data_IF_866016300456
#
_entry.id   IF_866016300456
#
_cell.length_a   1.000
_cell.length_b   1.000
_cell.length_c   1.000
_cell.angle_alpha   90.00
_cell.angle_beta   90.00
_cell.angle_gamma   90.00
#
_symmetry.space_group_name_H-M   'P 1'
#
loop_
_entity.id
_entity.type
_entity.pdbx_description
1 polymer ?
#
# COMPACT_ATOMS: atom_id res chain seq x y z
N UNK A 1 -15.24 5.03 10.45
CA UNK A 1 -14.63 4.54 10.10
C UNK A 1 -14.59 3.13 10.69
N UNK A 2 -14.49 2.16 9.75
CA UNK A 2 -14.48 0.73 10.04
C UNK A 2 -12.89 0.07 10.56
N UNK A 3 -12.90 -0.13 12.27
CA UNK A 3 -12.19 -0.92 12.69
C UNK A 3 -12.36 -2.33 12.35
N UNK A 4 -10.98 -2.98 11.41
CA UNK A 4 -10.89 -4.45 11.19
C UNK A 4 -9.85 -4.73 12.06
N UNK A 5 -10.01 -6.01 13.34
CA UNK A 5 -8.90 -6.40 14.06
C UNK A 5 -8.87 -7.52 13.85
N UNK A 6 -9.80 -8.77 13.06
CA UNK A 6 -9.62 -9.95 12.64
C UNK A 6 -8.94 -10.54 11.56
N UNK A 7 -9.28 -11.85 11.10
CA UNK A 7 -8.56 -12.29 10.15
C UNK A 7 -9.51 -12.70 9.39
N UNK A 8 -9.55 -11.74 7.69
CA UNK A 8 -10.08 -11.85 6.84
C UNK A 8 -9.62 -13.00 5.84
N UNK A 9 -10.26 -13.77 5.74
CA UNK A 9 -9.93 -14.97 4.14
C UNK A 9 -10.20 -14.24 2.75
N UNK A 10 -9.31 -14.44 2.19
CA UNK A 10 -9.88 -13.81 0.51
C UNK A 10 -9.08 -12.47 0.05
N UNK A 11 -10.03 -12.09 -0.96
CA UNK A 11 -9.51 -10.88 -1.18
C UNK A 11 -10.94 -9.74 -0.65
N UNK A 12 -10.46 -8.45 -0.37
CA UNK A 12 -11.12 -7.86 0.13
C UNK A 12 -10.87 -6.24 -1.50
N UNK A 13 -12.34 -5.67 -1.62
CA UNK A 13 -12.48 -4.45 -2.05
C UNK A 13 -12.91 -3.74 -0.93
N UNK A 14 -11.88 -2.20 -0.80
CA UNK A 14 -12.09 -1.24 0.39
C UNK A 14 -12.31 0.07 -0.28
N UNK A 15 -13.55 0.23 -0.05
CA UNK A 15 -14.42 1.45 -0.90
C UNK A 15 -15.04 2.39 0.38
N UNK A 16 -14.32 2.07 1.43
CA UNK A 16 -14.90 3.30 2.53
C UNK A 16 -13.48 3.44 3.13
N UNK A 17 -13.37 4.38 4.41
CA UNK A 17 -12.38 4.24 5.36
C UNK A 17 -12.20 3.18 6.58
N UNK A 18 -11.23 2.74 6.14
CA UNK A 18 -11.02 1.02 7.05
C UNK A 18 -9.26 1.70 8.03
N UNK A 19 -9.50 1.03 9.25
CA UNK A 19 -8.65 0.74 10.14
C UNK A 19 -8.30 -0.78 9.84
N UNK A 20 -7.08 -0.90 9.36
CA UNK A 20 -7.21 -2.64 9.31
C UNK A 20 -5.93 -2.97 10.16
N UNK A 21 -6.81 -3.47 11.56
CA UNK A 21 -5.42 -3.97 12.37
C UNK A 21 -5.24 -5.73 12.90
N UNK A 22 -5.91 -6.35 12.03
CA UNK A 22 -6.01 -7.79 11.70
C UNK A 22 -5.04 -7.89 10.63
N UNK A 23 -5.50 -8.40 9.84
CA UNK A 23 -5.20 -9.48 8.67
C UNK A 23 -5.78 -9.79 7.53
N UNK A 24 -5.55 -9.68 6.52
CA UNK A 24 -6.39 -10.12 5.07
C UNK A 24 -5.06 -11.45 4.61
N UNK A 25 -6.04 -11.97 4.21
CA UNK A 25 -5.10 -13.51 3.76
C UNK A 25 -5.09 -13.29 2.10
N UNK A 26 -5.63 -12.39 1.35
CA UNK A 26 -5.47 -12.49 0.26
C UNK A 26 -5.05 -10.87 -0.36
N UNK A 27 -5.79 -10.37 -1.27
CA UNK A 27 -4.96 -9.15 -2.01
C UNK A 27 -5.86 -7.93 -1.56
N UNK A 28 -6.13 -6.82 -1.74
CA UNK A 28 -6.62 -5.98 -1.60
C UNK A 28 -7.12 -4.64 -2.54
N UNK A 29 -7.74 -4.73 -3.12
CA UNK A 29 -7.83 -3.27 -4.12
C UNK A 29 -8.60 -1.96 -3.34
N UNK A 30 -8.47 -1.20 -3.41
CA UNK A 30 -8.71 -0.05 -2.61
C UNK A 30 -9.04 1.36 -3.77
N UNK A 31 -10.39 1.22 -3.88
CA UNK A 31 -11.00 2.05 -4.97
C UNK A 31 -11.14 3.71 -4.82
N UNK A 32 -12.30 4.16 -5.43
CA UNK A 32 -12.82 5.32 -5.58
C UNK A 32 -13.39 5.52 -4.13
N UNK A 33 -12.98 6.65 -3.25
CA UNK A 33 -13.62 6.87 -1.70
C UNK A 33 -13.26 6.00 -0.84
N UNK A 34 -12.21 4.98 -1.15
CA UNK A 34 -11.33 4.16 -0.02
C UNK A 34 -10.12 4.58 0.75
N UNK A 35 -10.61 4.53 1.76
CA UNK A 35 -9.25 4.89 2.42
C UNK A 35 -8.45 3.61 3.49
N UNK A 36 -7.22 3.37 3.14
CA UNK A 36 -6.90 2.30 4.20
C UNK A 36 -5.73 2.52 4.88
N UNK A 37 -6.03 2.66 6.65
CA UNK A 37 -4.41 2.36 7.39
C UNK A 37 -3.96 0.97 7.37
N UNK A 38 -2.86 0.17 6.54
CA UNK A 38 -2.68 -1.05 6.76
C UNK A 38 -1.48 -0.65 7.92
N UNK A 39 -2.28 -1.16 9.49
CA UNK A 39 -1.50 -1.60 10.70
C UNK A 39 -0.88 -2.68 11.11
N UNK A 40 -1.97 -3.51 10.37
CA UNK A 40 -1.50 -4.99 10.45
C UNK A 40 -1.15 -5.74 9.05
N UNK A 41 -1.35 -6.64 8.83
CA UNK A 41 -0.88 -7.42 7.32
C UNK A 41 -2.32 -7.85 6.49
N UNK A 42 -1.42 -7.66 5.01
CA UNK A 42 -2.23 -7.99 4.12
C UNK A 42 -0.90 -8.86 3.38
N UNK A 43 -1.61 -10.29 3.32
CA UNK A 43 -0.48 -11.58 2.46
C UNK A 43 -0.33 -11.21 1.45
N UNK A 44 -1.91 -10.80 0.44
CA UNK A 44 -1.45 -10.81 -0.89
C UNK A 44 -0.65 -9.35 -1.34
N UNK A 45 -1.33 -8.94 -2.48
CA UNK A 45 -1.24 -7.80 -2.81
C UNK A 45 -1.75 -6.41 -2.64
N UNK A 46 -1.30 -5.48 -2.69
CA UNK A 46 -2.47 -4.01 -2.20
C UNK A 46 -2.40 -3.10 -3.86
N UNK A 47 -3.70 -3.16 -4.24
CA UNK A 47 -3.85 -2.23 -5.61
C UNK A 47 -4.27 -1.23 -4.80
N UNK A 48 -4.02 0.20 -5.49
CA UNK A 48 -4.61 1.65 -5.04
C UNK A 48 -5.06 1.84 -6.45
N UNK A 49 -6.25 2.17 -6.78
CA UNK A 49 -6.93 2.53 -7.65
C UNK A 49 -7.22 4.26 -7.84
N UNK A 50 -7.76 4.82 -8.62
CA UNK A 50 -7.76 6.16 -8.62
C UNK A 50 -9.11 6.53 -7.65
N UNK A 51 -8.69 7.32 -7.06
CA UNK A 51 -9.43 7.97 -5.52
C UNK A 51 -8.80 7.46 -4.53
N UNK A 52 -8.46 6.64 -4.46
CA UNK A 52 -8.25 5.60 -3.56
C UNK A 52 -7.05 6.25 -2.86
N UNK A 53 -6.99 5.95 -1.43
CA UNK A 53 -5.79 6.18 -0.65
C UNK A 53 -5.48 5.32 0.33
N UNK A 54 -4.13 4.84 0.75
CA UNK A 54 -3.60 4.13 1.57
C UNK A 54 -1.99 4.72 2.30
N UNK A 55 -2.39 4.73 3.86
CA UNK A 55 -1.24 4.49 4.57
C UNK A 55 -0.38 3.28 4.93
N UNK A 56 0.37 2.99 4.87
CA UNK A 56 0.94 1.54 5.12
C UNK A 56 1.57 2.10 6.59
N UNK A 57 1.53 1.48 7.83
CA UNK A 57 2.04 0.95 8.79
C UNK A 57 2.84 -0.21 8.74
N UNK A 58 2.00 -1.10 8.38
CA UNK A 58 2.12 -2.60 8.93
C UNK A 58 2.95 -3.26 7.93
N UNK A 59 2.51 -4.64 7.49
CA UNK A 59 2.73 -5.12 6.16
C UNK A 59 2.20 -5.40 5.31
N UNK A 60 2.75 -5.67 4.08
CA UNK A 60 2.15 -6.33 2.49
C UNK A 60 3.13 -7.35 2.06
N UNK A 61 2.67 -8.29 2.28
CA UNK A 61 3.50 -9.66 1.94
C UNK A 61 3.79 -9.22 0.21
N UNK A 62 3.09 -8.92 -0.79
CA UNK A 62 3.04 -9.14 -1.73
C UNK A 62 3.74 -7.85 -2.80
N UNK A 63 2.66 -7.73 -3.82
CA UNK A 63 3.14 -6.07 -4.47
C UNK A 63 2.30 -5.25 -3.87
N UNK A 64 2.93 -3.78 -3.84
CA UNK A 64 2.38 -2.53 -4.24
C UNK A 64 1.96 -2.03 -5.82
N UNK A 65 0.85 -1.72 -5.93
CA UNK A 65 0.36 -0.97 -7.10
C UNK A 65 -0.30 -0.07 -7.12
N UNK A 66 0.43 1.44 -7.31
CA UNK A 66 -0.56 2.68 -7.54
C UNK A 66 -0.96 3.42 -8.95
N UNK A 67 -1.86 3.42 -8.68
CA UNK A 67 -2.39 3.52 -10.29
C UNK A 67 -2.78 4.79 -10.36
N UNK A 68 -3.17 5.32 -11.61
CA UNK A 68 -3.65 6.96 -12.10
C UNK A 68 -4.57 7.31 -10.64
N UNK A 69 -3.97 8.34 -10.34
CA UNK A 69 -5.16 9.26 -9.22
C UNK A 69 -5.01 8.73 -7.39
N UNK A 70 -4.03 7.92 -7.95
CA UNK A 70 -4.38 6.93 -6.03
C UNK A 70 -3.20 7.88 -5.41
N UNK A 71 -2.87 7.52 -4.31
CA UNK A 71 -2.14 8.35 -3.17
C UNK A 71 -1.94 7.19 -1.83
N UNK A 72 -0.50 7.03 -2.47
CA UNK A 72 -0.14 5.87 -1.33
C UNK A 72 1.15 6.65 -0.40
N UNK A 73 1.03 6.63 0.85
CA UNK A 73 2.46 6.76 1.88
C UNK A 73 2.69 5.24 2.35
N UNK A 74 3.65 4.84 2.08
CA UNK A 74 4.12 3.92 2.56
C UNK A 74 5.25 4.00 3.90
N UNK A 75 5.22 3.60 5.42
CA UNK A 75 5.87 3.37 6.56
C UNK A 75 5.94 2.35 6.93
N UNK A 76 6.09 1.56 6.37
CA UNK A 76 6.06 0.02 6.75
C UNK A 76 6.94 -0.92 5.82
N UNK A 77 6.65 -1.83 5.77
CA UNK A 77 7.31 -2.82 5.09
C UNK A 77 6.45 -4.22 3.38
N UNK A 78 6.85 -3.41 2.58
CA UNK A 78 6.44 -4.39 1.21
C UNK A 78 7.34 -5.67 0.61
N UNK A 79 6.68 -6.63 0.89
CA UNK A 79 7.66 -7.96 0.55
C UNK A 79 8.20 -7.75 -0.75
N UNK A 80 7.14 -7.31 -2.00
CA UNK A 80 7.66 -7.49 -2.85
C UNK A 80 8.03 -6.19 -3.64
N UNK A 81 7.26 -5.53 -5.00
CA UNK A 81 7.75 -4.40 -5.65
C UNK A 81 7.25 -3.26 -5.52
N UNK A 82 7.11 -2.39 -5.13
CA UNK A 82 6.22 -0.77 -5.26
C UNK A 82 6.41 -0.30 -6.64
N UNK A 83 5.11 -0.19 -7.72
CA UNK A 83 5.18 -0.26 -8.87
C UNK A 83 3.83 0.62 -8.94
N UNK A 84 4.39 2.35 -9.61
CA UNK A 84 4.00 3.53 -9.57
C UNK A 84 3.23 3.49 -11.23
N UNK A 85 2.18 3.29 -11.32
CA UNK A 85 1.72 3.40 -12.25
C UNK A 85 1.26 5.02 -13.16
N UNK A 86 1.18 6.11 -12.42
CA UNK A 86 0.63 7.08 -12.61
C UNK A 86 -0.13 7.74 -11.37
N UNK A 87 0.09 7.68 -9.95
CA UNK A 87 -0.43 8.29 -9.09
C UNK A 87 0.83 8.49 -8.16
N UNK A 88 0.61 9.00 -6.83
CA UNK A 88 1.67 9.75 -6.03
C UNK A 88 1.89 8.33 -5.06
N UNK A 89 3.01 8.45 -4.52
CA UNK A 89 3.70 7.45 -3.75
C UNK A 89 4.79 7.97 -2.87
N UNK A 90 4.56 8.10 -1.79
CA UNK A 90 5.86 8.86 -0.78
C UNK A 90 5.47 7.43 -0.18
N UNK A 91 7.52 7.65 -0.07
CA UNK A 91 8.49 6.32 0.57
C UNK A 91 8.52 6.82 2.30
N UNK A 92 8.63 6.70 2.96
CA UNK A 92 9.07 7.07 4.55
C UNK A 92 10.35 6.54 4.47
N UNK A 93 11.45 7.27 5.60
CA UNK A 93 12.76 7.27 4.93
C UNK A 93 12.59 5.76 5.92
N UNK A 94 11.94 5.79 6.56
CA UNK A 94 12.23 4.03 8.02
C UNK A 94 11.15 2.86 7.05
N UNK A 95 10.67 3.10 5.92
CA UNK A 95 10.14 1.79 5.16
C UNK A 95 11.17 0.92 4.39
N UNK A 96 10.58 -0.17 4.31
CA UNK A 96 11.14 -1.22 3.46
C UNK A 96 10.29 -1.59 2.12
N UNK A 97 10.89 -1.43 0.84
CA UNK A 97 10.83 -2.24 0.15
C UNK A 97 11.68 -3.75 -0.37
N UNK A 98 11.27 -4.58 -0.08
CA UNK A 98 12.06 -6.09 -0.66
C UNK A 98 12.57 -6.10 -1.61
N UNK A 99 11.32 -5.55 -2.84
CA UNK A 99 11.88 -5.67 -4.15
C UNK A 99 12.55 -4.30 -4.59
N UNK A 100 11.86 -4.34 -6.13
CA UNK A 100 12.19 -2.96 -6.64
C UNK A 100 11.14 -1.96 -6.41
N UNK A 101 11.33 -0.64 -6.46
CA UNK A 101 10.69 0.57 -6.38
C UNK A 101 10.65 1.16 -8.16
N UNK A 102 9.43 1.12 -9.07
CA UNK A 102 9.09 1.45 -10.30
C UNK A 102 8.41 2.28 -10.41
N UNK A 103 8.55 3.59 -11.36
CA UNK A 103 7.91 4.38 -11.53
C UNK A 103 7.57 4.85 -12.81
N UNK A 104 6.67 4.10 -13.68
CA UNK A 104 6.66 4.06 -15.09
C UNK A 104 5.89 5.65 -15.57
N UNK A 105 4.64 5.89 -14.45
CA UNK A 105 4.18 7.54 -14.45
C UNK A 105 3.75 7.68 -13.19
N UNK A 106 3.39 9.24 -12.98
CA UNK A 106 3.08 10.04 -11.55
C UNK A 106 4.43 10.56 -11.00
N UNK A 107 4.26 10.37 -9.59
CA UNK A 107 5.26 10.91 -9.10
C UNK A 107 5.54 9.80 -7.60
N UNK A 108 6.91 9.88 -7.50
CA UNK A 108 7.48 8.78 -6.45
C UNK A 108 8.40 9.65 -5.79
N UNK A 109 8.22 10.01 -4.32
CA UNK A 109 8.79 10.11 -3.72
C UNK A 109 9.70 9.75 -2.76
N UNK A 110 11.07 8.53 -2.90
CA UNK A 110 11.37 7.99 -1.78
C UNK A 110 12.53 8.70 -0.98
N UNK A 111 12.09 8.50 0.39
CA UNK A 111 13.14 9.33 0.98
C UNK A 111 13.96 8.10 1.75
N UNK A 112 13.64 7.32 1.28
CA UNK A 112 14.72 5.86 2.21
C UNK A 112 16.55 6.42 1.98
N UNK A 113 17.39 6.34 2.94
CA UNK A 113 18.51 6.15 2.57
C UNK A 113 19.04 5.54 1.06
N UNK A 114 19.76 6.28 0.28
CA UNK A 114 19.92 5.75 -0.77
C UNK A 114 21.88 4.67 -0.32
N UNK A 115 21.65 3.26 -0.61
CA UNK A 115 23.06 2.62 -0.14
C UNK A 115 24.59 3.36 -0.75
N UNK A 116 25.27 3.95 -0.23
CA UNK A 116 26.61 4.21 -0.84
C UNK A 116 27.43 2.78 -1.43
N UNK A 117 27.59 3.30 -2.90
CA UNK A 117 28.47 2.27 -2.70
C UNK A 117 29.87 2.55 -2.80
#
# INVERSE_FOLDING_TARGET
MREERGQLGGDVIVYEPWNLWGSIGGSVTVVQNGKLYVRGAIYGSLIVEFGGRVHIFGNVSGNLTVQRGAKVIHSGVIGGDAINEGGRLFIDPTATVMGKVKTIEGETEDKRPTPKS
#
